data_IF_589045849620
#
_entry.id   IF_589045849620
#
_cell.length_a   1.000
_cell.length_b   1.000
_cell.length_c   1.000
_cell.angle_alpha   90.00
_cell.angle_beta   90.00
_cell.angle_gamma   90.00
#
_symmetry.space_group_name_H-M   'P 1'
#
loop_
_entity.id
_entity.type
_entity.pdbx_description
1 polymer ?
#
# COMPACT_ATOMS: atom_id res chain seq x y z
N UNK A 1 -7.85 5.91 -3.76
CA UNK A 1 -9.25 6.86 -2.91
C UNK A 1 -8.48 7.98 -1.64
N UNK A 2 -8.72 8.94 -1.57
CA UNK A 2 -7.78 9.53 -0.33
C UNK A 2 -7.28 8.67 0.92
N UNK A 3 -6.55 8.59 1.40
CA UNK A 3 -6.04 8.03 2.87
C UNK A 3 -5.77 9.07 3.88
N UNK A 4 -6.09 8.97 5.36
CA UNK A 4 -5.52 9.79 6.52
C UNK A 4 -4.15 10.25 6.26
N UNK A 5 -3.57 11.12 6.47
CA UNK A 5 -2.27 11.57 6.63
C UNK A 5 -1.50 11.58 8.44
N UNK A 6 -1.98 11.02 8.77
CA UNK A 6 -2.22 11.03 10.24
C UNK A 6 -1.96 9.48 10.70
N UNK A 7 -0.70 8.77 11.27
CA UNK A 7 -1.56 7.51 11.86
C UNK A 7 -0.38 7.04 12.63
N UNK A 8 -1.36 6.89 14.29
CA UNK A 8 -0.03 6.56 15.48
C UNK A 8 0.07 5.03 15.53
N UNK A 9 0.76 4.69 16.80
CA UNK A 9 1.43 3.15 16.56
C UNK A 9 0.07 2.40 16.86
N UNK A 10 -0.38 1.03 15.92
CA UNK A 10 -0.77 0.20 15.93
C UNK A 10 -2.72 0.27 15.67
N UNK A 11 -2.34 1.75 15.19
CA UNK A 11 -3.84 2.08 14.30
C UNK A 11 -3.18 1.18 12.30
N UNK A 12 -4.34 1.24 11.89
CA UNK A 12 -4.85 0.68 11.19
C UNK A 12 -5.26 1.79 10.05
N UNK A 13 -4.42 2.16 9.06
CA UNK A 13 -5.14 2.89 7.86
C UNK A 13 -5.75 2.05 6.40
N UNK A 14 -6.99 1.92 6.30
CA UNK A 14 -7.16 1.22 4.99
C UNK A 14 -7.11 2.20 3.65
N UNK A 15 -7.00 1.24 2.46
CA UNK A 15 -6.41 1.97 1.52
C UNK A 15 -7.01 1.44 0.76
N UNK A 16 -8.01 2.02 -0.10
CA UNK A 16 -8.94 1.52 -0.94
C UNK A 16 -8.03 2.04 -2.16
N UNK A 17 -8.21 0.87 -2.93
CA UNK A 17 -7.34 0.64 -4.57
C UNK A 17 -8.62 0.49 -5.40
N UNK A 18 -8.59 1.00 -6.65
CA UNK A 18 -9.00 0.81 -7.91
C UNK A 18 -7.98 0.45 -8.90
N UNK A 19 -7.61 -0.91 -9.96
CA UNK A 19 -7.23 -0.85 -10.96
C UNK A 19 -7.75 -0.37 -11.89
N UNK A 20 -7.40 0.62 -13.05
CA UNK A 20 -7.69 1.05 -14.28
C UNK A 20 -7.29 0.24 -15.06
N UNK A 21 -7.51 -0.25 -15.92
CA UNK A 21 -7.37 -1.45 -16.81
C UNK A 21 -7.54 -0.04 -18.92
N UNK A 22 -6.66 0.27 -19.13
CA UNK A 22 -6.86 0.87 -20.61
C UNK A 22 -7.69 0.25 -21.87
N UNK A 23 -7.67 -1.26 -20.88
CA UNK A 23 -8.18 -2.51 -22.11
C UNK A 23 -8.75 -3.77 -21.31
N UNK A 24 -9.54 -4.82 -22.28
CA UNK A 24 -9.68 -5.73 -21.91
C UNK A 24 -8.93 -6.74 -22.53
N UNK A 25 -7.50 -6.78 -21.74
CA UNK A 25 -6.36 -7.75 -22.16
C UNK A 25 -6.91 -8.92 -21.23
N UNK A 26 -7.61 -10.24 -21.67
CA UNK A 26 -7.72 -11.48 -20.75
C UNK A 26 -6.41 -12.43 -20.44
N UNK A 27 -5.80 -11.93 -21.21
CA UNK A 27 -4.30 -12.63 -20.32
C UNK A 27 -3.02 -11.50 -19.48
N UNK A 28 -3.75 -10.28 -19.17
CA UNK A 28 -3.17 -9.44 -18.20
C UNK A 28 -3.36 -10.00 -16.89
N UNK A 29 -2.20 -10.88 -16.62
CA UNK A 29 -1.50 -11.16 -14.63
C UNK A 29 -1.14 -9.52 -14.03
N UNK A 30 -1.79 -9.54 -12.82
CA UNK A 30 -1.57 -8.13 -12.11
C UNK A 30 -0.90 -9.23 -11.09
N UNK A 31 0.35 -8.06 -10.18
CA UNK A 31 1.27 -8.33 -9.43
C UNK A 31 1.47 -7.53 -8.28
N UNK A 32 1.14 -7.64 -7.20
CA UNK A 32 1.47 -6.52 -5.80
C UNK A 32 2.54 -6.58 -5.15
N UNK A 33 3.42 -5.81 -5.29
CA UNK A 33 4.48 -5.85 -3.74
C UNK A 33 4.45 -4.49 -3.54
N UNK A 34 5.24 -4.69 -2.12
CA UNK A 34 5.29 -3.19 -1.35
C UNK A 34 6.83 -3.19 -1.14
N UNK A 35 7.14 -2.02 -0.98
CA UNK A 35 8.46 -1.27 0.07
C UNK A 35 8.23 -0.51 0.74
N UNK A 36 9.10 -0.54 2.18
CA UNK A 36 8.69 -0.04 3.57
C UNK A 36 10.12 0.57 3.40
N UNK A 37 10.44 2.78 2.90
CA UNK A 37 11.42 2.86 3.32
C UNK A 37 11.68 3.47 4.31
N UNK A 38 11.01 3.51 5.26
CA UNK A 38 10.85 4.83 6.67
C UNK A 38 9.12 4.54 7.47
N UNK A 39 9.95 4.11 8.65
CA UNK A 39 9.03 3.34 9.80
C UNK A 39 8.75 2.12 10.01
N UNK A 40 7.88 1.32 10.55
CA UNK A 40 7.92 -0.27 11.12
C UNK A 40 6.50 -0.37 10.90
N UNK A 41 5.69 -1.27 10.54
CA UNK A 41 4.25 -1.66 9.95
C UNK A 41 4.39 -2.63 9.36
N UNK A 42 2.72 -3.18 9.19
CA UNK A 42 2.97 -4.77 8.39
C UNK A 42 1.32 -3.98 7.54
N UNK A 43 1.79 -4.57 6.47
CA UNK A 43 0.54 -4.48 5.23
C UNK A 43 -0.42 -5.64 5.01
N UNK A 44 -1.31 -5.59 4.60
CA UNK A 44 -2.24 -6.38 4.43
C UNK A 44 -3.47 -6.74 3.72
N UNK A 45 -3.54 -7.70 2.64
CA UNK A 45 -4.97 -7.41 1.77
C UNK A 45 -5.90 -7.52 1.91
N UNK A 46 -6.99 -7.23 1.75
CA UNK A 46 -9.11 -8.34 1.70
C UNK A 46 -8.86 -9.31 2.62
N UNK A 47 -8.33 -10.12 1.87
CA UNK A 47 -8.02 -11.29 2.18
C UNK A 47 -7.27 -12.24 3.03
N UNK A 48 -6.96 -11.08 4.13
CA UNK A 48 -5.87 -11.44 4.78
C UNK A 48 -4.53 -12.19 4.93
N UNK A 49 -4.25 -11.70 3.27
CA UNK A 49 -2.61 -11.92 3.38
C UNK A 49 -1.73 -11.07 3.83
N UNK A 50 -0.72 -11.77 4.27
CA UNK A 50 0.20 -10.46 5.10
C UNK A 50 1.12 -10.43 3.50
N UNK A 51 1.47 -9.10 3.60
CA UNK A 51 2.31 -8.40 2.75
C UNK A 51 3.44 -8.90 3.16
N UNK A 52 4.80 -9.26 2.79
CA UNK A 52 6.03 -9.40 2.77
C UNK A 52 7.18 -7.87 1.98
N UNK A 53 7.75 -7.60 2.62
CA UNK A 53 8.84 -6.42 1.87
C UNK A 53 9.26 -6.82 0.84
N UNK A 54 8.89 -6.56 -0.30
CA UNK A 54 9.67 -6.99 -1.71
C UNK A 54 9.41 -8.38 -2.19
N UNK A 55 8.66 -9.02 -1.21
CA UNK A 55 7.75 -10.31 -2.06
C UNK A 55 6.24 -9.66 -3.11
N UNK A 56 6.13 -10.64 -3.87
CA UNK A 56 5.63 -10.45 -5.46
C UNK A 56 4.05 -11.22 -4.63
N UNK A 57 2.84 -11.10 -5.08
CA UNK A 57 1.82 -11.76 -4.58
C UNK A 57 0.89 -11.38 -5.96
N UNK A 58 0.50 -12.48 -6.02
CA UNK A 58 -0.90 -12.47 -7.58
C UNK A 58 -1.62 -11.41 -6.68
N UNK A 59 -2.11 -11.03 -7.82
CA UNK A 59 -3.63 -9.58 -7.49
C UNK A 59 -4.53 -10.02 -8.91
N UNK A 60 -5.61 -10.73 -8.39
CA UNK A 60 -6.73 -11.38 -9.27
C UNK A 60 -7.71 -10.25 -9.41
N UNK A 61 -8.17 -9.38 -8.50
CA UNK A 61 -9.17 -8.44 -8.39
C UNK A 61 -8.49 -6.87 -8.70
N UNK A 62 -9.48 -6.33 -9.47
CA UNK A 62 -8.96 -5.03 -10.07
C UNK A 62 -9.66 -3.91 -8.95
N UNK A 63 -10.28 -4.63 -7.84
CA UNK A 63 -11.07 -3.85 -6.47
C UNK A 63 -10.05 -4.48 -5.79
N UNK A 64 -9.45 -3.49 -4.52
CA UNK A 64 -8.93 -4.10 -2.92
C UNK A 64 -8.69 -3.03 -2.45
N UNK A 65 -8.62 -3.48 -1.01
CA UNK A 65 -8.13 -3.05 -0.09
C UNK A 65 -7.13 -3.47 0.22
N UNK A 66 -6.02 -2.07 0.76
CA UNK A 66 -4.99 -2.91 1.69
C UNK A 66 -5.15 -2.26 3.32
N UNK A 67 -4.77 -2.84 3.86
CA UNK A 67 -4.81 -2.44 5.31
C UNK A 67 -3.19 -2.33 6.30
N UNK A 68 -2.74 -1.21 6.46
CA UNK A 68 -1.77 -0.91 6.24
C UNK A 68 -1.62 -0.58 8.27
N UNK A 69 -0.97 -1.29 9.44
CA UNK A 69 -0.75 -1.37 10.45
C UNK A 69 0.43 -0.54 10.99
N UNK A 70 0.57 0.47 11.36
CA UNK A 70 1.63 0.96 12.27
C UNK A 70 2.07 0.06 13.40
N UNK A 71 3.76 0.18 13.53
CA UNK A 71 4.44 -0.58 14.37
C UNK A 71 5.27 0.51 14.74
N UNK A 72 5.25 2.06 14.35
CA UNK A 72 6.85 2.96 14.85
C UNK A 72 5.40 3.97 15.22
N UNK A 73 6.19 4.76 15.93
CA UNK A 73 5.62 6.15 16.35
C UNK A 73 6.30 7.54 15.66
N UNK A 74 7.59 7.15 14.68
CA UNK A 74 8.15 8.11 13.37
C UNK A 74 7.02 8.44 12.28
N UNK A 75 7.31 9.08 11.73
CA UNK A 75 6.79 9.12 9.56
C UNK A 75 6.67 7.84 9.78
N UNK A 76 5.68 7.37 8.64
CA UNK A 76 5.93 6.51 7.81
C UNK A 76 5.48 6.35 6.57
N UNK A 77 6.21 5.20 5.58
CA UNK A 77 6.41 6.17 4.38
C UNK A 77 6.29 4.58 3.35
N UNK A 78 5.58 3.69 2.77
CA UNK A 78 5.25 2.35 1.92
C UNK A 78 5.30 3.41 0.21
N UNK A 79 5.92 2.42 -0.46
CA UNK A 79 5.84 2.63 -1.42
C UNK A 79 5.16 1.13 -2.18
N UNK A 80 3.76 1.20 -2.73
CA UNK A 80 3.17 -0.25 -3.34
C UNK A 80 3.49 0.00 -4.80
N UNK A 81 3.23 -0.75 -5.42
CA UNK A 81 3.92 -1.35 -7.03
C UNK A 81 2.90 -2.53 -7.56
N UNK A 82 2.38 -1.81 -8.25
CA UNK A 82 1.27 -2.90 -9.17
C UNK A 82 2.34 -3.36 -10.46
N UNK A 83 2.41 -4.47 -10.93
CA UNK A 83 3.35 -4.97 -11.80
C UNK A 83 2.48 -5.91 -12.90
N UNK A 84 1.91 -5.88 -14.25
CA UNK A 84 1.57 -6.79 -14.51
C UNK A 84 2.83 -7.37 -15.67
N UNK A 85 2.33 -8.75 -16.32
CA UNK A 85 3.02 -9.36 -16.70
C UNK A 85 3.19 -9.01 -18.31
N UNK A 86 3.15 -7.46 -18.52
CA UNK A 86 3.80 -7.19 -19.84
C UNK A 86 4.92 -6.34 -19.52
N UNK A 87 5.32 -6.05 -18.17
CA UNK A 87 6.36 -5.34 -17.56
C UNK A 87 6.16 -4.06 -17.28
N UNK A 88 4.84 -3.53 -17.17
CA UNK A 88 4.48 -2.42 -16.66
C UNK A 88 4.13 -2.05 -14.98
N UNK A 89 4.58 -1.19 -14.67
CA UNK A 89 4.91 -1.31 -13.60
C UNK A 89 3.69 0.46 -13.00
N UNK A 90 3.06 0.51 -11.99
CA UNK A 90 2.72 1.51 -11.44
C UNK A 90 3.15 1.57 -10.07
N UNK A 91 3.92 2.77 -9.51
CA UNK A 91 4.57 2.84 -8.40
C UNK A 91 3.19 3.94 -7.71
N UNK A 92 2.66 3.61 -6.07
CA UNK A 92 2.03 4.69 -5.80
C UNK A 92 2.75 4.84 -3.72
N UNK A 93 2.90 6.14 -3.80
CA UNK A 93 3.85 6.35 -2.38
C UNK A 93 2.69 6.74 -1.43
N UNK A 94 2.60 6.08 0.08
CA UNK A 94 1.61 6.05 0.72
C UNK A 94 2.62 6.81 2.04
N UNK A 95 2.49 7.84 2.44
CA UNK A 95 2.96 8.20 3.85
C UNK A 95 1.98 8.90 4.99
N UNK A 96 2.34 8.79 6.28
CA UNK A 96 2.08 9.00 6.88
C UNK A 96 2.78 9.99 8.30
N UNK A 97 1.94 10.83 9.01
CA UNK A 97 2.98 11.41 9.90
C UNK A 97 2.54 10.84 11.57
N UNK A 98 3.01 10.90 12.05
CA UNK A 98 2.66 10.62 14.00
C UNK A 98 2.51 12.19 14.45
N UNK A 99 2.01 11.76 15.30
CA UNK A 99 1.02 13.30 15.80
C UNK A 99 2.05 13.83 16.41
N UNK A 100 3.11 13.43 16.69
CA UNK A 100 4.69 14.32 17.35
C UNK A 100 4.57 15.66 16.61
N UNK A 101 4.05 15.79 15.18
CA UNK A 101 4.45 17.07 14.27
C UNK A 101 3.81 18.51 14.05
N UNK A 102 2.39 18.25 15.35
CA UNK A 102 2.15 19.59 15.78
C UNK A 102 2.65 20.47 16.18
N UNK A 103 4.28 20.54 16.60
CA UNK A 103 4.55 21.78 17.12
C UNK A 103 4.05 23.10 16.00
N UNK A 104 2.68 23.54 16.70
CA UNK A 104 2.39 24.73 15.95
C UNK A 104 3.58 26.01 15.90
N UNK A 105 3.77 26.30 14.79
CA UNK A 105 4.16 27.80 14.46
C UNK A 105 3.14 28.87 14.23
#
# INVERSE_FOLDING_TARGET
MPVQKKIVQNETAEIRCQLVKEGDYEQAKFFIRYFQPDGKGELRMDDGTLLLPNDRYPLDRTTFRLYYTSRSTDQQVIDVYIEDNFRQVVQRTFSWQNENGDKEE
#
